data_IF_368021017980
#
_entry.id   IF_368021017980
#
_cell.length_a   1.000
_cell.length_b   1.000
_cell.length_c   1.000
_cell.angle_alpha   90.00
_cell.angle_beta   90.00
_cell.angle_gamma   90.00
#
_symmetry.space_group_name_H-M   'P 1'
#
loop_
_entity.id
_entity.type
_entity.pdbx_description
1 polymer ?
#
# COMPACT_ATOMS: atom_id res chain seq x y z
N UNK A 1 17.39 -19.98 56.41
CA UNK A 1 18.69 -19.29 56.04
C UNK A 1 19.55 -19.37 54.72
N UNK A 2 19.93 -17.86 54.30
CA UNK A 2 20.56 -17.92 53.07
C UNK A 2 19.59 -17.90 51.37
N UNK A 3 20.26 -16.47 51.52
CA UNK A 3 19.60 -15.79 50.42
C UNK A 3 20.91 -15.86 49.56
N UNK A 4 20.68 -16.22 47.74
CA UNK A 4 21.13 -15.88 46.44
C UNK A 4 20.14 -16.17 45.67
N UNK A 5 19.71 -15.12 44.63
CA UNK A 5 20.51 -13.98 44.17
C UNK A 5 20.14 -13.49 43.08
N UNK A 6 19.62 -11.94 42.87
CA UNK A 6 19.28 -11.00 41.63
C UNK A 6 19.85 -11.74 40.27
N UNK A 7 19.63 -11.88 39.59
CA UNK A 7 20.03 -11.99 37.89
C UNK A 7 18.87 -12.45 37.34
N UNK A 8 18.23 -11.83 36.31
CA UNK A 8 18.75 -10.69 35.45
C UNK A 8 19.15 -11.30 34.03
N UNK A 9 18.10 -11.58 33.37
CA UNK A 9 17.93 -12.59 31.76
C UNK A 9 16.48 -12.47 31.82
N UNK A 10 16.41 -11.83 30.45
CA UNK A 10 15.83 -12.29 28.96
C UNK A 10 14.22 -11.38 29.25
N UNK A 11 14.93 -9.97 29.05
CA UNK A 11 13.66 -8.97 28.05
C UNK A 11 13.91 -9.40 26.92
N UNK A 12 13.47 -10.78 26.50
CA UNK A 12 13.69 -11.34 24.95
C UNK A 12 12.64 -11.40 23.65
N UNK A 13 11.60 -11.36 24.03
CA UNK A 13 10.14 -11.16 24.01
C UNK A 13 10.15 -10.72 22.12
N UNK A 14 11.04 -11.02 21.41
CA UNK A 14 10.99 -10.64 19.68
C UNK A 14 9.96 -11.20 19.33
N UNK A 15 8.62 -10.35 19.51
CA UNK A 15 7.26 -11.13 19.12
C UNK A 15 7.57 -11.39 17.50
N UNK A 16 7.34 -12.55 17.18
CA UNK A 16 7.13 -13.05 15.93
C UNK A 16 5.80 -12.74 15.17
N UNK A 17 6.04 -11.48 14.53
CA UNK A 17 4.97 -11.08 14.32
C UNK A 17 4.27 -12.14 12.90
N UNK A 18 3.43 -13.01 13.10
CA UNK A 18 2.40 -13.91 12.29
C UNK A 18 2.24 -13.40 11.07
N UNK A 19 2.48 -14.18 9.94
CA UNK A 19 2.74 -13.82 8.42
C UNK A 19 1.41 -13.20 8.06
N UNK A 20 0.04 -13.44 8.76
CA UNK A 20 -1.54 -12.81 8.47
C UNK A 20 -1.57 -11.46 9.32
N UNK A 21 -0.64 -10.91 10.24
CA UNK A 21 -0.45 -9.81 10.93
C UNK A 21 -0.09 -8.94 10.02
N UNK A 22 1.34 -9.29 9.33
CA UNK A 22 1.93 -8.53 8.74
C UNK A 22 0.85 -8.05 7.25
N UNK A 23 0.44 -9.27 6.70
CA UNK A 23 -0.24 -8.71 5.39
C UNK A 23 -1.43 -8.21 5.96
N UNK A 24 -2.25 -8.35 6.63
CA UNK A 24 -3.30 -7.04 7.65
C UNK A 24 -2.62 -5.72 7.34
N UNK A 25 -1.76 -5.82 8.24
CA UNK A 25 -1.11 -4.33 8.43
C UNK A 25 -0.69 -3.63 6.72
N UNK A 26 -0.45 -4.33 6.01
CA UNK A 26 0.23 -3.54 4.49
C UNK A 26 -1.31 -3.28 4.45
N UNK A 27 -2.25 -4.03 4.25
CA UNK A 27 -3.85 -3.68 3.54
C UNK A 27 -4.17 -2.69 4.88
N UNK A 28 -4.07 -2.35 5.69
CA UNK A 28 -4.70 -1.26 6.14
C UNK A 28 -3.59 0.09 5.86
N UNK A 29 -2.50 -0.03 5.99
CA UNK A 29 -1.22 1.12 5.55
C UNK A 29 -1.68 1.47 4.00
N UNK A 30 -2.16 0.80 3.05
CA UNK A 30 -2.34 0.88 1.98
C UNK A 30 -3.74 1.51 1.67
N UNK A 31 -4.95 0.82 2.58
CA UNK A 31 -6.06 1.50 2.51
C UNK A 31 -5.74 3.02 3.18
N UNK A 32 -5.34 3.67 4.14
CA UNK A 32 -5.04 4.84 4.60
C UNK A 32 -4.25 5.47 3.61
N UNK A 33 -3.41 5.10 2.65
CA UNK A 33 -2.81 6.27 1.85
C UNK A 33 -3.74 6.33 0.67
N UNK A 34 -4.51 5.60 0.45
CA UNK A 34 -5.81 5.38 -0.36
C UNK A 34 -6.64 6.83 -0.05
N UNK A 35 -6.82 6.49 1.12
CA UNK A 35 -7.80 7.53 1.42
C UNK A 35 -7.34 8.83 1.28
N UNK A 36 -6.25 8.90 2.42
CA UNK A 36 -5.62 10.07 2.49
C UNK A 36 -5.23 10.99 0.69
N UNK A 37 -4.63 10.45 -0.14
CA UNK A 37 -4.35 10.72 -1.61
C UNK A 37 -6.30 11.40 -2.06
N UNK A 38 -7.09 10.56 -2.04
CA UNK A 38 -8.33 10.46 -2.15
C UNK A 38 -8.74 12.38 -1.66
N UNK A 39 -8.41 12.29 -0.50
CA UNK A 39 -9.32 13.21 0.13
C UNK A 39 -8.24 14.29 0.02
N UNK A 40 -7.25 14.64 -0.21
CA UNK A 40 -6.51 15.76 -0.88
C UNK A 40 -6.78 16.00 -1.86
N UNK A 41 -6.88 15.34 -2.80
CA UNK A 41 -7.21 15.26 -3.96
C UNK A 41 -8.88 15.71 -4.19
N UNK A 42 -9.78 15.09 -3.75
CA UNK A 42 -10.84 15.84 -4.12
C UNK A 42 -10.91 17.42 -3.17
N UNK A 43 -10.43 17.68 -2.18
CA UNK A 43 -10.68 18.51 -1.82
C UNK A 43 -10.10 20.01 -2.55
N UNK A 44 -8.83 19.62 -2.79
CA UNK A 44 -8.08 20.54 -3.87
C UNK A 44 -9.20 21.11 -4.94
N UNK A 45 -9.36 19.61 -5.82
CA UNK A 45 -10.17 19.80 -7.02
C UNK A 45 -11.88 20.46 -6.68
N UNK A 46 -11.80 20.26 -5.74
CA UNK A 46 -14.02 21.05 -5.24
C UNK A 46 -13.76 21.82 -4.57
N UNK A 47 -13.04 21.89 -3.11
CA UNK A 47 -13.34 23.00 -2.39
C UNK A 47 -12.06 24.32 -2.79
N UNK A 48 -13.18 25.56 -2.86
CA UNK A 48 -12.50 26.65 -3.55
C UNK A 48 -12.55 27.88 -2.96
N UNK A 49 -13.55 28.26 -2.64
CA UNK A 49 -13.72 29.39 -1.96
C UNK A 49 -14.51 29.20 -0.43
N UNK A 50 -14.07 30.14 0.92
CA UNK A 50 -14.28 29.92 1.89
C UNK A 50 -15.21 30.86 2.65
N UNK A 51 -16.62 30.77 1.62
CA UNK A 51 -17.16 31.63 1.68
C UNK A 51 -18.26 31.26 2.78
N UNK A 52 -18.46 30.34 3.30
CA UNK A 52 -19.52 30.04 4.36
C UNK A 52 -18.78 28.14 4.91
N UNK A 53 -19.16 28.23 6.54
CA UNK A 53 -18.59 26.94 6.64
C UNK A 53 -19.05 25.53 6.19
N UNK A 54 -20.47 25.84 5.58
CA UNK A 54 -21.30 24.22 4.53
C UNK A 54 -20.47 24.47 3.73
N UNK A 55 -20.65 22.78 3.35
CA UNK A 55 -20.45 22.43 1.71
C UNK A 55 -21.53 23.00 1.16
N UNK A 56 -21.20 23.99 -0.39
CA UNK A 56 -22.52 24.18 -1.36
C UNK A 56 -23.00 23.06 -2.32
N UNK A 57 -24.30 22.87 -3.03
CA UNK A 57 -24.41 21.83 -3.60
C UNK A 57 -23.86 21.43 -4.73
N UNK A 58 -22.85 22.54 -4.83
CA UNK A 58 -22.21 22.23 -6.43
C UNK A 58 -20.46 21.83 -5.51
N UNK A 59 -20.55 22.19 -5.00
CA UNK A 59 -19.28 21.38 -3.64
C UNK A 59 -19.36 19.76 -3.60
N UNK A 60 -20.82 19.74 -2.75
CA UNK A 60 -21.14 18.05 -1.99
C UNK A 60 -21.30 17.33 -3.43
N UNK A 61 -21.66 17.96 -4.57
CA UNK A 61 -22.11 16.97 -5.94
C UNK A 61 -20.52 16.93 -6.95
N UNK A 62 -19.76 17.85 -6.56
CA UNK A 62 -18.25 17.88 -7.29
C UNK A 62 -17.43 16.48 -6.27
N UNK A 63 -17.51 16.90 -4.79
CA UNK A 63 -16.92 15.65 -4.26
C UNK A 63 -17.33 14.27 -4.59
N UNK A 64 -18.54 13.73 -4.64
CA UNK A 64 -19.10 12.53 -5.10
C UNK A 64 -18.50 12.26 -6.19
N UNK A 65 -18.63 12.93 -7.64
CA UNK A 65 -18.15 12.69 -8.52
C UNK A 65 -16.31 12.72 -8.73
N UNK A 66 -16.22 13.56 -8.13
CA UNK A 66 -14.46 13.10 -7.77
C UNK A 66 -13.62 11.54 -6.91
N UNK A 67 -15.01 11.05 -6.04
CA UNK A 67 -14.65 10.14 -5.40
C UNK A 67 -14.58 8.91 -6.72
N UNK A 68 -15.81 8.66 -7.60
CA UNK A 68 -15.84 8.37 -8.26
C UNK A 68 -15.13 8.55 -9.41
N UNK A 69 -14.56 9.21 -9.70
CA UNK A 69 -13.43 9.23 -11.15
C UNK A 69 -12.24 8.61 -10.24
N UNK A 70 -11.71 9.43 -8.90
CA UNK A 70 -10.66 8.95 -8.55
C UNK A 70 -10.68 7.16 -8.08
N UNK A 71 -11.70 6.22 -7.65
CA UNK A 71 -11.27 5.36 -7.78
C UNK A 71 -11.85 4.70 -9.36
N UNK A 72 -12.70 4.92 -10.15
CA UNK A 72 -12.08 4.29 -11.59
C UNK A 72 -10.37 4.71 -11.80
N UNK A 73 -9.59 5.38 -11.90
CA UNK A 73 -8.52 5.82 -12.31
C UNK A 73 -7.32 4.54 -11.34
N UNK A 74 -7.61 4.52 -10.08
CA UNK A 74 -7.32 3.98 -9.62
C UNK A 74 -7.11 2.53 -9.45
N UNK A 75 -8.35 2.03 -10.00
CA UNK A 75 -8.80 0.06 -10.46
C UNK A 75 -7.68 0.35 -11.46
N UNK A 76 -7.69 1.30 -12.71
CA UNK A 76 -7.04 0.89 -14.06
C UNK A 76 -5.56 1.07 -14.16
N UNK A 77 -4.98 1.90 -12.94
CA UNK A 77 -3.63 2.19 -13.07
C UNK A 77 -3.35 0.68 -12.07
N UNK A 78 -4.12 0.12 -11.20
CA UNK A 78 -4.10 -1.07 -10.83
C UNK A 78 -4.10 -2.08 -11.56
N UNK A 79 -4.85 -2.50 -12.19
CA UNK A 79 -4.80 -3.22 -13.14
C UNK A 79 -3.23 -3.31 -14.74
N UNK A 80 -3.10 -2.11 -15.29
CA UNK A 80 -2.22 -1.59 -15.67
C UNK A 80 -0.75 -2.09 -14.49
N UNK A 81 -0.55 -1.89 -13.66
CA UNK A 81 0.40 -2.49 -13.00
C UNK A 81 0.77 -4.06 -12.69
N UNK A 82 -0.58 -4.12 -12.97
CA UNK A 82 -0.57 -6.20 -12.62
C UNK A 82 -0.11 -6.54 -14.06
N UNK A 83 -0.60 -5.82 -15.59
CA UNK A 83 -0.04 -6.31 -16.31
C UNK A 83 1.63 -6.25 -16.63
N UNK A 84 2.12 -5.00 -16.13
CA UNK A 84 3.38 -5.15 -16.44
C UNK A 84 4.11 -6.04 -15.45
N UNK A 85 3.55 -6.18 -14.10
CA UNK A 85 4.50 -7.29 -13.49
C UNK A 85 4.84 -8.54 -14.21
N UNK A 86 2.94 -8.75 -14.74
CA UNK A 86 3.92 -10.15 -15.34
C UNK A 86 4.13 -10.51 -16.22
N UNK A 87 4.46 -8.95 -17.30
CA UNK A 87 5.42 -9.39 -18.48
C UNK A 87 6.59 -9.21 -17.75
N UNK A 88 7.20 -8.34 -16.97
CA UNK A 88 8.26 -8.50 -16.01
C UNK A 88 8.67 -9.86 -15.84
N UNK A 89 7.91 -9.97 -15.12
CA UNK A 89 8.24 -11.79 -14.39
C UNK A 89 8.44 -13.02 -15.40
N UNK A 90 7.72 -12.73 -17.04
CA UNK A 90 8.32 -13.75 -17.95
C UNK A 90 9.17 -13.37 -18.70
N UNK A 91 10.15 -11.80 -18.61
CA UNK A 91 11.04 -11.59 -19.25
C UNK A 91 12.22 -11.92 -18.65
N UNK A 92 12.07 -11.87 -17.01
CA UNK A 92 12.75 -12.36 -16.19
C UNK A 92 13.04 -14.21 -15.83
N UNK A 93 11.80 -14.57 -16.17
CA UNK A 93 12.61 -16.13 -16.37
C UNK A 93 13.21 -16.71 -17.47
N UNK A 94 13.12 -15.69 -19.03
CA UNK A 94 13.47 -16.43 -20.12
C UNK A 94 14.52 -15.56 -19.75
N UNK A 95 15.23 -14.89 -19.29
CA UNK A 95 16.67 -14.20 -18.71
C UNK A 95 17.29 -15.29 -17.94
N UNK A 96 16.69 -15.93 -17.00
CA UNK A 96 17.31 -16.85 -15.87
C UNK A 96 17.64 -18.31 -16.47
N UNK A 97 16.64 -18.83 -17.82
CA UNK A 97 16.25 -19.62 -18.27
C UNK A 97 17.91 -19.61 -19.31
N UNK A 98 17.91 -18.48 -20.10
CA UNK A 98 19.32 -18.63 -20.85
C UNK A 98 20.27 -17.82 -20.11
N UNK A 99 20.55 -17.98 -19.08
CA UNK A 99 21.93 -17.95 -18.56
C UNK A 99 22.01 -19.22 -17.63
N UNK A 100 21.20 -20.24 -17.66
CA UNK A 100 21.38 -21.64 -16.74
C UNK A 100 22.02 -22.81 -18.05
N UNK A 101 21.41 -21.87 -19.38
CA UNK A 101 22.03 -22.47 -20.76
C UNK A 101 23.38 -22.67 -21.01
N UNK A 102 23.78 -21.41 -20.89
CA UNK A 102 24.92 -20.72 -21.24
C UNK A 102 26.33 -21.21 -19.81
N UNK A 103 25.73 -21.19 -18.65
CA UNK A 103 26.86 -21.85 -17.35
C UNK A 103 27.31 -23.54 -17.73
N UNK A 104 26.52 -24.19 -18.36
CA UNK A 104 26.81 -25.62 -18.47
C UNK A 104 27.64 -26.12 -19.82
N UNK A 105 28.24 -24.74 -20.26
CA UNK A 105 29.24 -25.37 -21.20
C UNK A 105 31.03 -24.93 -20.86
N UNK A 106 30.98 -25.36 -19.69
CA UNK A 106 32.68 -25.15 -19.11
C UNK A 106 32.66 -26.78 -18.51
#
# INVERSE_FOLDING_TARGET
MSAFGLGGGGFGGRGQEHPQLKAAKIQAEGATDLYNRMADMCFEKCIGKYQEAELNVGEMSCTDRCVSKFMESYKKVGDKLQEFQQMEQAKMQQTQQAQQMMGGMQ
#
